data_IF_427815746695
#
_entry.id   IF_427815746695
#
_cell.length_a   1.000
_cell.length_b   1.000
_cell.length_c   1.000
_cell.angle_alpha   90.00
_cell.angle_beta   90.00
_cell.angle_gamma   90.00
#
_symmetry.space_group_name_H-M   'P 1'
#
loop_
_entity.id
_entity.type
_entity.pdbx_description
1 polymer ?
#
# COMPACT_ATOMS: atom_id res chain seq x y z
N UNK A 1 15.20 13.43 10.52
CA UNK A 1 15.35 11.77 9.76
C UNK A 1 14.59 12.36 8.64
N UNK A 2 15.04 12.38 7.26
CA UNK A 2 14.02 12.17 6.13
C UNK A 2 12.83 11.12 6.39
N UNK A 3 11.87 11.60 5.87
CA UNK A 3 10.56 10.35 6.21
C UNK A 3 10.95 9.42 4.95
N UNK A 4 10.97 8.01 4.84
CA UNK A 4 10.87 6.99 4.02
C UNK A 4 8.78 6.56 3.43
N UNK A 5 8.81 6.37 2.30
CA UNK A 5 7.89 5.92 1.95
C UNK A 5 7.86 4.39 1.01
N UNK A 6 6.75 3.64 0.86
CA UNK A 6 6.92 2.72 0.17
C UNK A 6 5.26 3.15 -0.59
N UNK A 7 5.75 2.31 -1.76
CA UNK A 7 4.62 2.66 -2.93
C UNK A 7 4.78 1.34 -4.43
N UNK A 8 3.86 1.00 -5.02
CA UNK A 8 3.73 0.65 -6.24
C UNK A 8 4.43 2.03 -7.27
N UNK A 9 4.92 1.96 -7.86
CA UNK A 9 5.02 3.26 -9.03
C UNK A 9 5.00 2.61 -10.43
N UNK A 10 5.46 2.10 -11.11
CA UNK A 10 5.22 1.82 -12.86
C UNK A 10 5.74 0.27 -13.26
N UNK A 11 5.42 0.30 -14.09
CA UNK A 11 5.69 -1.61 -14.78
C UNK A 11 7.08 -1.26 -15.43
N UNK A 12 7.82 -2.24 -15.82
CA UNK A 12 9.07 -2.46 -15.98
C UNK A 12 9.56 -1.95 -17.38
N UNK A 13 8.19 -1.85 -18.30
CA UNK A 13 8.12 -1.31 -19.50
C UNK A 13 7.77 0.46 -20.01
N UNK A 14 7.54 1.09 -18.19
CA UNK A 14 8.01 2.72 -18.17
C UNK A 14 6.27 2.84 -18.47
N UNK A 15 4.99 2.01 -18.12
CA UNK A 15 3.74 2.46 -18.44
C UNK A 15 2.78 1.79 -17.48
N UNK A 16 1.72 2.52 -17.25
CA UNK A 16 0.86 1.68 -16.07
C UNK A 16 0.09 0.74 -16.21
N UNK A 17 0.38 -0.08 -17.47
CA UNK A 17 -0.19 -1.25 -17.99
C UNK A 17 0.91 -2.09 -18.83
N UNK A 18 0.58 -3.66 -18.53
CA UNK A 18 1.27 -4.21 -19.63
C UNK A 18 2.50 -5.40 -19.11
N UNK A 19 2.58 -4.81 -17.75
CA UNK A 19 3.64 -5.15 -16.88
C UNK A 19 3.48 -6.64 -16.62
N UNK A 20 4.78 -7.41 -16.21
CA UNK A 20 4.76 -9.02 -15.82
C UNK A 20 4.81 -9.09 -14.25
N UNK A 21 4.18 -10.13 -14.72
CA UNK A 21 3.98 -10.15 -12.56
C UNK A 21 5.27 -10.31 -12.20
N UNK A 22 5.18 -9.82 -10.78
CA UNK A 22 6.91 -9.75 -10.35
C UNK A 22 7.67 -8.75 -10.17
N UNK A 23 8.58 -8.35 -9.43
CA UNK A 23 9.34 -6.73 -9.90
C UNK A 23 10.38 -7.15 -10.36
N UNK A 24 10.64 -6.79 -12.14
CA UNK A 24 11.77 -7.31 -12.66
C UNK A 24 12.74 -5.82 -13.17
N UNK A 25 12.48 -5.13 -11.96
CA UNK A 25 13.85 -3.79 -12.11
C UNK A 25 14.17 -3.21 -10.93
N UNK A 26 13.55 -4.32 -9.91
CA UNK A 26 13.29 -3.62 -8.27
C UNK A 26 13.19 -2.34 -8.16
N UNK A 27 11.70 -1.90 -8.69
CA UNK A 27 11.64 -0.14 -8.65
C UNK A 27 9.86 -0.49 -8.93
N UNK A 28 9.42 -1.23 -9.24
CA UNK A 28 8.09 -1.09 -9.85
C UNK A 28 7.44 -1.30 -8.35
N UNK A 29 7.98 -1.72 -7.24
CA UNK A 29 7.46 -1.63 -5.73
C UNK A 29 8.36 -1.28 -4.94
N UNK A 30 8.70 0.14 -4.34
CA UNK A 30 9.91 0.70 -4.14
C UNK A 30 9.52 1.27 -2.62
N UNK A 31 10.84 1.88 -2.09
CA UNK A 31 10.95 2.39 -1.31
C UNK A 31 11.95 3.70 -1.36
N UNK A 32 11.07 4.38 -1.50
CA UNK A 32 12.34 5.89 -1.55
C UNK A 32 11.85 7.17 -0.58
N UNK A 33 12.40 8.04 -0.49
CA UNK A 33 12.30 9.51 0.16
C UNK A 33 10.73 10.20 -0.52
N UNK A 34 10.00 10.28 0.57
CA UNK A 34 8.89 11.63 0.25
C UNK A 34 9.12 12.28 -1.03
N UNK A 35 8.02 12.56 -1.92
CA UNK A 35 8.18 13.03 -3.16
C UNK A 35 6.65 14.09 -3.28
N UNK A 36 6.40 15.12 -3.66
CA UNK A 36 5.01 15.76 -3.98
C UNK A 36 4.10 15.58 -4.92
N UNK A 37 3.59 14.61 -5.03
CA UNK A 37 2.37 14.37 -6.22
C UNK A 37 1.42 15.27 -6.26
N UNK A 38 1.27 16.26 -5.77
CA UNK A 38 0.17 17.08 -5.00
C UNK A 38 -1.27 16.39 -4.31
N UNK A 39 -0.53 15.57 -3.43
CA UNK A 39 -1.87 15.14 -2.68
C UNK A 39 -2.14 15.97 -1.74
N UNK A 40 -3.04 16.27 -1.09
CA UNK A 40 -4.32 17.28 -0.49
C UNK A 40 -4.71 16.44 1.23
N UNK A 41 -4.63 15.15 1.05
CA UNK A 41 -4.73 14.58 2.47
C UNK A 41 -4.20 13.79 2.70
N UNK A 42 -4.12 13.12 3.90
CA UNK A 42 -3.47 11.95 4.35
C UNK A 42 -4.45 10.95 5.76
N UNK A 43 -4.69 10.01 5.16
CA UNK A 43 -5.44 8.91 6.01
C UNK A 43 -4.68 7.96 7.14
N UNK A 44 -4.79 7.67 7.89
CA UNK A 44 -3.55 7.69 9.18
C UNK A 44 -5.15 6.97 10.01
N UNK A 45 -4.52 5.16 10.47
CA UNK A 45 -5.02 4.57 11.11
C UNK A 45 -5.41 5.68 12.71
N UNK A 46 -6.22 5.17 13.65
CA UNK A 46 -6.30 5.90 15.07
C UNK A 46 -5.29 4.88 15.84
N UNK A 47 -5.51 4.09 15.56
CA UNK A 47 -4.42 2.85 16.69
C UNK A 47 -3.28 3.00 16.14
N UNK A 48 -1.69 3.04 16.73
CA UNK A 48 -0.22 3.67 16.26
C UNK A 48 -0.04 2.65 16.02
N UNK A 49 -0.27 1.21 16.80
CA UNK A 49 0.39 0.17 16.39
C UNK A 49 0.28 -0.26 15.06
N UNK A 50 -1.08 -0.34 15.16
CA UNK A 50 -1.85 -0.90 13.58
C UNK A 50 -0.88 -0.04 12.37
N UNK A 51 -0.62 1.36 12.46
CA UNK A 51 0.30 1.99 11.32
C UNK A 51 1.29 1.77 11.59
N UNK A 52 2.00 1.29 13.00
CA UNK A 52 3.09 0.80 12.86
C UNK A 52 3.22 -0.62 12.11
N UNK A 53 2.33 -1.00 12.42
CA UNK A 53 2.68 -2.49 11.45
C UNK A 53 2.44 -2.28 10.10
N UNK A 54 1.29 -1.42 9.57
CA UNK A 54 1.14 -1.37 8.29
C UNK A 54 2.77 -1.40 7.78
N UNK A 55 3.31 0.25 8.32
CA UNK A 55 4.74 0.49 7.64
C UNK A 55 5.38 -0.56 7.56
N UNK A 56 5.79 -1.62 8.35
CA UNK A 56 6.68 -2.68 8.77
C UNK A 56 6.28 -3.39 7.43
N UNK A 57 5.17 -3.82 7.29
CA UNK A 57 4.50 -4.44 6.25
C UNK A 57 4.46 -4.43 4.94
N UNK A 58 4.09 -2.79 4.66
CA UNK A 58 4.98 -2.18 3.34
C UNK A 58 6.01 -2.71 2.66
N UNK A 59 7.18 -2.14 4.05
CA UNK A 59 8.28 -1.61 3.67
C UNK A 59 9.22 -3.49 3.24
N UNK A 60 8.59 -4.36 4.24
CA UNK A 60 8.92 -5.47 4.21
C UNK A 60 8.47 -6.15 2.56
N UNK A 61 7.37 -5.89 2.13
CA UNK A 61 6.48 -6.26 0.90
C UNK A 61 7.51 -5.61 -0.39
N UNK A 62 7.68 -4.10 -0.25
CA UNK A 62 8.19 -3.50 -1.42
C UNK A 62 9.73 -3.54 -1.49
N UNK A 63 10.34 -4.61 -0.28
CA UNK A 63 11.86 -5.14 -0.80
C UNK A 63 11.54 -6.60 -1.16
N UNK A 64 10.70 -7.08 -1.48
CA UNK A 64 10.31 -8.69 -1.38
C UNK A 64 10.89 -9.23 -3.21
N UNK A 65 10.61 -7.97 -3.96
CA UNK A 65 11.13 -8.33 -5.41
C UNK A 65 9.72 -9.47 -5.99
N UNK A 66 8.60 -10.12 -5.42
CA UNK A 66 7.81 -10.47 -5.55
C UNK A 66 6.30 -9.83 -6.62
N UNK A 67 6.54 -8.62 -6.26
CA UNK A 67 5.19 -7.48 -7.10
C UNK A 67 5.99 -6.47 -7.95
N UNK A 68 5.37 -7.03 -8.80
CA UNK A 68 4.90 -5.95 -10.39
C UNK A 68 3.91 -4.96 -10.12
N UNK A 69 4.26 -3.96 -11.10
CA UNK A 69 3.25 -2.92 -11.35
C UNK A 69 2.22 -3.09 -12.53
N UNK A 70 0.96 -3.67 -12.83
CA UNK A 70 0.34 -3.69 -13.74
C UNK A 70 -1.33 -2.83 -13.27
N UNK A 71 -2.04 -2.00 -13.76
CA UNK A 71 -3.04 -1.59 -13.59
C UNK A 71 -4.40 -2.61 -13.97
N UNK A 72 -4.09 -3.59 -15.28
CA UNK A 72 -4.90 -4.22 -15.16
C UNK A 72 -5.27 -5.68 -14.74
N UNK A 73 -4.14 -5.96 -13.81
CA UNK A 73 -3.83 -6.50 -13.06
C UNK A 73 -3.58 -6.34 -11.98
N UNK A 74 -3.94 -5.43 -11.09
CA UNK A 74 -3.83 -4.87 -9.79
C UNK A 74 -4.29 -5.60 -8.92
N UNK A 75 -5.22 -6.83 -9.18
CA UNK A 75 -5.86 -7.71 -7.99
C UNK A 75 -4.98 -8.87 -8.03
N UNK A 76 -4.06 -8.98 -8.56
CA UNK A 76 -3.38 -10.72 -8.13
C UNK A 76 -2.58 -10.53 -6.92
N UNK A 77 -2.15 -9.54 -6.35
CA UNK A 77 -1.54 -10.01 -5.38
C UNK A 77 -2.76 -10.02 -4.09
N UNK A 78 -3.68 -8.61 -4.06
CA UNK A 78 -5.24 -8.67 -3.01
C UNK A 78 -5.86 -9.94 -3.43
N UNK A 79 -5.96 -10.83 -4.02
CA UNK A 79 -6.92 -11.98 -3.89
C UNK A 79 -5.94 -13.22 -3.84
N UNK A 80 -4.63 -13.34 -4.00
CA UNK A 80 -3.01 -13.90 -3.05
C UNK A 80 -3.26 -13.61 -1.98
N UNK A 81 -2.93 -12.74 -1.07
CA UNK A 81 -3.43 -12.90 -0.05
C UNK A 81 -4.75 -12.95 1.01
N UNK A 82 -5.80 -12.41 0.39
CA UNK A 82 -7.52 -12.91 0.13
C UNK A 82 -7.48 -15.03 0.55
N UNK A 83 -6.80 -15.17 -0.55
CA UNK A 83 -6.53 -16.86 -0.04
C UNK A 83 -5.82 -17.49 1.74
N UNK A 84 -4.99 -16.27 1.19
CA UNK A 84 -4.39 -16.92 2.98
C UNK A 84 -4.60 -16.40 4.06
N UNK A 85 -6.38 -15.92 3.79
CA UNK A 85 -7.03 -15.26 4.99
C UNK A 85 -6.37 -13.69 5.54
N UNK A 86 -5.48 -13.16 4.84
CA UNK A 86 -4.99 -12.14 5.42
C UNK A 86 -3.87 -11.94 6.42
N UNK A 87 -3.35 -13.66 6.62
CA UNK A 87 -2.72 -13.56 7.77
C UNK A 87 -1.41 -13.51 7.26
N UNK A 88 -0.38 -12.26 8.46
CA UNK A 88 1.19 -11.92 7.68
C UNK A 88 1.68 -12.90 8.17
N UNK A 89 1.90 -13.66 8.97
CA UNK A 89 2.95 -14.90 9.15
C UNK A 89 2.92 -16.09 8.08
N UNK A 90 1.30 -16.39 7.77
CA UNK A 90 1.51 -17.23 6.75
C UNK A 90 1.88 -16.57 5.21
N UNK A 91 1.66 -15.51 5.04
CA UNK A 91 1.70 -14.52 3.62
C UNK A 91 3.58 -14.71 3.68
N UNK A 92 3.77 -14.44 4.20
CA UNK A 92 5.60 -13.57 4.67
C UNK A 92 6.01 -15.26 4.86
N UNK A 93 5.97 -16.34 5.37
CA UNK A 93 6.63 -17.65 5.28
C UNK A 93 6.59 -18.17 3.84
N UNK A 94 5.47 -18.29 3.07
CA UNK A 94 5.41 -18.62 1.78
C UNK A 94 6.03 -18.12 0.74
N UNK A 95 6.29 -16.36 1.06
CA UNK A 95 7.12 -15.48 -0.15
C UNK A 95 8.28 -16.06 0.22
N UNK A 96 8.99 -16.28 1.34
CA UNK A 96 10.25 -16.73 1.74
C UNK A 96 10.25 -17.86 1.35
N UNK A 97 9.42 -18.55 1.13
CA UNK A 97 9.83 -20.28 1.01
C UNK A 97 9.45 -20.89 -0.54
N UNK A 98 9.57 -19.51 -1.17
CA UNK A 98 8.91 -19.58 -2.91
C UNK A 98 7.62 -20.18 -3.30
N UNK A 99 6.54 -20.17 -2.29
CA UNK A 99 5.16 -20.70 -2.72
C UNK A 99 4.06 -19.80 -3.28
N UNK A 100 4.72 -18.13 -2.45
CA UNK A 100 4.09 -17.48 -3.09
C UNK A 100 4.04 -16.66 -4.25
N UNK A 101 3.01 -17.23 -5.13
CA UNK A 101 3.50 -16.66 -6.80
C UNK A 101 3.34 -15.15 -6.92
N UNK A 102 4.33 -14.79 -7.56
CA UNK A 102 4.31 -13.21 -8.56
C UNK A 102 3.28 -12.83 -8.96
N UNK A 103 2.69 -11.29 -8.18
CA UNK A 103 1.45 -10.39 -8.43
C UNK A 103 1.77 -9.32 -9.16
N UNK A 104 1.27 -8.90 -9.34
CA UNK A 104 0.95 -7.61 -9.69
C UNK A 104 0.20 -6.76 -8.81
N UNK A 105 0.46 -5.53 -8.71
CA UNK A 105 -0.69 -4.06 -8.00
C UNK A 105 -0.60 -3.28 -8.23
N UNK A 106 -1.34 -1.94 -8.13
CA UNK A 106 -1.26 -0.53 -8.19
C UNK A 106 -0.82 0.17 -7.00
N UNK A 107 -0.52 1.47 -7.04
CA UNK A 107 -0.91 1.88 -5.95
C UNK A 107 -1.33 1.80 -4.81
N UNK A 108 -3.38 1.88 -5.10
CA UNK A 108 -4.13 1.83 -3.93
C UNK A 108 -4.29 0.25 -4.30
N UNK A 109 -4.35 -0.82 -4.47
CA UNK A 109 -4.04 -2.12 -4.37
C UNK A 109 -3.29 -2.47 -3.42
N UNK A 110 -2.20 -1.76 -3.76
CA UNK A 110 -0.95 -2.04 -2.61
C UNK A 110 -1.75 -1.63 -1.40
N UNK A 111 -2.04 -0.41 -0.84
CA UNK A 111 -2.21 0.31 0.15
C UNK A 111 -3.76 -0.95 0.83
N UNK A 112 -4.76 -1.21 0.19
CA UNK A 112 -5.85 -2.10 0.12
C UNK A 112 -5.09 -3.27 0.97
N UNK A 113 -4.28 -3.79 0.19
CA UNK A 113 -4.14 -5.23 0.64
C UNK A 113 -3.27 -5.27 2.23
N UNK A 114 -2.55 -3.77 2.10
CA UNK A 114 -1.39 -3.94 3.46
C UNK A 114 -2.27 -3.89 4.59
N UNK A 115 -3.32 -2.99 4.07
CA UNK A 115 -4.72 -2.84 5.46
C UNK A 115 -5.33 -4.09 6.00
N UNK A 116 -5.91 -4.76 4.94
CA UNK A 116 -6.29 -5.92 5.12
C UNK A 116 -5.08 -7.03 6.21
N UNK A 117 -3.79 -7.12 5.45
CA UNK A 117 -3.09 -8.15 6.28
C UNK A 117 -2.65 -7.34 7.66
N UNK A 118 -2.75 -6.31 7.45
CA UNK A 118 -2.60 -5.49 9.41
C UNK A 118 -4.05 -5.89 9.99
N UNK A 119 -4.94 -5.76 10.10
CA UNK A 119 -6.40 -6.51 10.33
C UNK A 119 -6.57 -7.39 9.85
N UNK A 120 -5.64 -8.54 9.61
CA UNK A 120 -5.63 -10.18 9.33
C UNK A 120 -7.22 -10.58 9.53
N UNK A 121 -8.22 -9.71 7.78
CA UNK A 121 -9.27 -9.78 7.73
C UNK A 121 -9.55 -9.10 6.64
N UNK A 122 -10.46 -8.90 6.00
CA UNK A 122 -10.99 -8.42 4.56
C UNK A 122 -11.82 -7.06 5.52
N UNK A 123 -11.39 -6.00 5.69
CA UNK A 123 -11.87 -4.44 6.12
C UNK A 123 -12.13 -3.65 5.36
N UNK A 124 -11.20 -3.37 4.08
CA UNK A 124 -11.41 -2.61 2.60
C UNK A 124 -11.41 -3.52 1.44
N UNK A 125 -12.42 -2.99 0.79
CA UNK A 125 -12.85 -3.87 -0.82
C UNK A 125 -10.87 -3.48 -1.49
N UNK A 126 -10.55 -4.07 -2.11
CA UNK A 126 -9.61 -3.69 -3.13
C UNK A 126 -10.00 -2.22 -4.11
N UNK A 127 -9.73 -1.51 -3.61
CA UNK A 127 -10.35 0.39 -4.17
C UNK A 127 -8.90 0.51 -4.62
N UNK A 128 -9.89 1.74 -5.36
CA UNK A 128 -8.92 2.69 -6.11
C UNK A 128 -8.75 4.04 -5.60
N UNK A 129 -8.02 4.87 -5.69
CA UNK A 129 -7.07 6.26 -5.44
C UNK A 129 -8.82 6.75 -5.13
N UNK A 130 -9.32 7.05 -6.13
CA UNK A 130 -10.40 7.80 -6.12
C UNK A 130 -11.97 7.26 -5.20
N UNK A 131 -11.69 6.20 -4.72
CA UNK A 131 -12.46 5.27 -3.63
C UNK A 131 -12.25 4.88 -2.43
N UNK A 132 -10.77 5.59 -2.50
CA UNK A 132 -10.08 5.20 -0.67
C UNK A 132 -10.40 6.38 0.00
N UNK A 133 -10.71 7.16 0.30
CA UNK A 133 -11.84 8.19 1.35
C UNK A 133 -12.59 7.49 1.56
N UNK A 134 -13.90 7.35 0.81
CA UNK A 134 -14.77 6.69 1.36
C UNK A 134 -14.62 5.45 1.57
N UNK A 135 -13.81 4.16 1.30
CA UNK A 135 -13.71 3.16 1.88
C UNK A 135 -13.07 3.06 3.14
N UNK A 136 -12.16 4.50 3.41
CA UNK A 136 -11.20 4.55 4.59
C UNK A 136 -12.16 5.35 5.70
N UNK A 137 -12.56 6.35 5.62
CA UNK A 137 -12.93 7.63 6.47
C UNK A 137 -14.62 7.14 6.32
N UNK A 138 -15.31 6.93 5.40
CA UNK A 138 -16.88 7.13 5.40
C UNK A 138 -17.13 5.61 5.95
N UNK A 139 -16.60 4.90 5.38
CA UNK A 139 -17.29 3.21 6.16
C UNK A 139 -16.15 2.96 7.19
N UNK A 140 -15.34 3.15 7.27
CA UNK A 140 -14.48 2.58 8.39
C UNK A 140 -13.69 3.69 9.10
N UNK A 141 -14.40 4.67 9.83
CA UNK A 141 -14.45 5.90 10.71
C UNK A 141 -13.70 5.78 12.00
N UNK A 142 -14.19 4.62 12.44
CA UNK A 142 -13.68 3.86 13.78
C UNK A 142 -11.91 3.17 13.86
N UNK A 143 -11.85 2.98 12.54
CA UNK A 143 -9.85 2.20 12.04
C UNK A 143 -9.49 3.74 11.56
N UNK A 144 -9.93 4.53 11.08
CA UNK A 144 -9.15 5.98 10.17
C UNK A 144 -9.58 6.98 10.52
N UNK A 145 -8.70 8.39 10.44
CA UNK A 145 -8.79 9.39 10.26
C UNK A 145 -8.19 9.89 9.00
N UNK A 146 -8.84 11.01 8.77
CA UNK A 146 -7.78 12.16 7.93
C UNK A 146 -7.26 13.28 8.64
N UNK A 147 -6.54 13.57 7.21
CA UNK A 147 -6.10 15.50 7.82
C UNK A 147 -5.80 16.05 6.13
N UNK A 148 -5.80 17.10 6.51
CA UNK A 148 -5.13 18.11 5.24
C UNK A 148 -3.60 18.03 5.53
N UNK A 149 -3.07 18.08 4.40
CA UNK A 149 -1.99 17.78 3.89
C UNK A 149 -0.96 18.82 4.62
N UNK A 150 -1.56 20.44 4.43
CA UNK A 150 -1.11 21.50 5.21
C UNK A 150 -1.09 21.55 6.57
N UNK A 151 -1.90 20.30 7.80
CA UNK A 151 -1.97 20.40 8.65
C UNK A 151 -0.61 19.26 9.14
N UNK A 152 0.44 18.85 8.27
CA UNK A 152 1.11 17.86 8.48
C UNK A 152 2.80 17.91 9.37
N UNK A 153 3.00 19.68 8.89
CA UNK A 153 4.26 20.54 9.61
C UNK A 153 3.62 20.32 11.29
N UNK A 154 2.20 20.47 11.06
CA UNK A 154 2.14 21.19 12.80
C UNK A 154 1.60 19.37 14.01
N UNK A 155 0.92 18.65 12.76
CA UNK A 155 0.40 16.85 13.45
C UNK A 155 1.89 16.34 13.71
N UNK A 156 2.67 15.87 12.63
CA UNK A 156 4.28 15.47 12.88
C UNK A 156 3.49 13.98 11.69
N UNK A 157 4.49 13.42 11.19
CA UNK A 157 4.63 12.51 10.28
C UNK A 157 4.25 11.15 11.34
N UNK A 158 3.66 9.92 10.82
CA UNK A 158 3.51 8.68 11.98
C UNK A 158 3.84 8.09 10.97
N UNK A 159 4.27 6.96 11.27
CA UNK A 159 4.93 5.35 10.51
C UNK A 159 3.14 5.12 9.95
N UNK A 160 2.79 4.33 9.08
CA UNK A 160 1.91 3.83 8.39
C UNK A 160 0.81 5.07 8.00
N UNK A 161 1.33 6.51 8.14
CA UNK A 161 0.85 7.44 7.01
C UNK A 161 0.50 7.02 5.62
N UNK A 162 -0.50 7.63 5.01
CA UNK A 162 -0.93 7.35 3.94
C UNK A 162 -1.24 8.78 3.17
N UNK A 163 -0.56 9.51 2.22
CA UNK A 163 -0.72 10.51 1.72
C UNK A 163 -1.39 10.61 0.34
N UNK A 164 -2.51 10.78 0.17
CA UNK A 164 -3.19 10.23 -0.71
C UNK A 164 -3.71 11.56 -1.96
N UNK A 165 -3.52 11.89 -3.57
CA UNK A 165 -4.37 12.22 -4.09
C UNK A 165 -5.78 11.19 -5.00
N UNK A 166 -6.60 12.06 -4.79
CA UNK A 166 -7.97 11.09 -5.43
C UNK A 166 -7.24 11.21 -7.06
N UNK A 167 -7.69 9.86 -7.34
CA UNK A 167 -7.96 9.76 -8.96
C UNK A 167 -6.12 9.89 -9.40
N UNK A 168 -4.71 9.49 -8.14
CA UNK A 168 -3.68 9.80 -8.78
C UNK A 168 -2.97 8.66 -8.52
N UNK A 169 -2.43 8.85 -7.03
CA UNK A 169 -1.88 8.21 -6.17
C UNK A 169 -2.01 8.10 -4.99
N UNK A 170 -1.26 7.35 -4.21
CA UNK A 170 -1.13 7.22 -2.38
C UNK A 170 0.33 6.36 -2.28
N UNK A 171 0.58 6.81 -1.28
CA UNK A 171 2.35 5.71 -1.09
C UNK A 171 2.12 5.63 0.96
N UNK A 172 2.77 5.51 1.62
CA UNK A 172 2.74 4.53 2.96
C UNK A 172 4.00 5.09 3.45
N UNK A 173 3.76 6.04 4.56
CA UNK A 173 4.90 6.20 5.36
C UNK A 173 5.62 4.70 6.12
N UNK A 174 7.25 4.80 6.13
CA UNK A 174 7.49 3.25 6.29
C UNK A 174 8.78 3.16 6.96
#
# INVERSE_FOLDING_TARGET
MANLFAWASIGENGKAVGGVRGDQTGKEVKVGYYYNFGQNIVIRFRDIEKGRKLAKIAKWLANSNILGYNQHDRESFYKECEKRGWNWKVIKRDIKKGKFPTCNTDCSAFVATCINIVMEMRVVPCFTTGTMYHNCIERNATLFKSYLISKMETIGWRKGDMPLKAYKHVIINV
#
